data_IF_313577361598
#
_entry.id   IF_313577361598
#
_cell.length_a   1.000
_cell.length_b   1.000
_cell.length_c   1.000
_cell.angle_alpha   90.00
_cell.angle_beta   90.00
_cell.angle_gamma   90.00
#
_symmetry.space_group_name_H-M   'P 1'
#
loop_
_entity.id
_entity.type
_entity.pdbx_description
1 polymer ?
#
# COMPACT_ATOMS: atom_id res chain seq x y z
N UNK A 1 -3.54 -1.64 25.42
CA UNK A 1 -2.90 -0.97 24.34
C UNK A 1 -3.24 -1.46 23.10
N UNK A 2 -3.69 -1.18 22.44
CA UNK A 2 -4.40 -2.11 20.73
C UNK A 2 -3.02 -2.18 19.74
N UNK A 3 -2.83 -3.41 19.54
CA UNK A 3 -1.47 -3.32 18.65
C UNK A 3 -2.34 -3.59 17.25
N UNK A 4 -3.61 -3.81 17.06
CA UNK A 4 -4.41 -3.77 15.72
C UNK A 4 -5.70 -3.18 15.60
N UNK A 5 -5.45 -2.26 13.85
CA UNK A 5 -6.54 -1.33 13.89
C UNK A 5 -8.21 -1.55 14.05
N UNK A 6 -8.57 -1.17 14.38
CA UNK A 6 -10.31 -1.38 14.26
C UNK A 6 -10.86 -1.31 13.01
N UNK A 7 -12.01 -2.02 12.68
CA UNK A 7 -12.75 -1.53 11.56
C UNK A 7 -13.26 -0.18 11.10
N UNK A 8 -13.28 0.50 12.44
CA UNK A 8 -13.64 2.62 12.61
C UNK A 8 -12.37 3.07 11.93
N UNK A 9 -11.25 2.71 12.57
CA UNK A 9 -10.32 3.41 12.10
C UNK A 9 -9.47 2.89 10.71
N UNK A 10 -10.12 1.54 10.49
CA UNK A 10 -9.72 1.61 9.00
C UNK A 10 -10.84 2.18 7.72
N UNK A 11 -12.01 1.97 8.55
CA UNK A 11 -12.87 3.62 7.19
C UNK A 11 -12.11 4.96 7.55
N UNK A 12 -11.50 5.26 8.76
CA UNK A 12 -10.90 6.64 8.89
C UNK A 12 -9.31 6.87 8.11
N UNK A 13 -9.18 5.77 7.81
CA UNK A 13 -8.07 5.19 7.18
C UNK A 13 -8.52 5.61 5.66
N UNK A 14 -8.84 5.06 5.07
CA UNK A 14 -10.09 5.18 3.64
C UNK A 14 -9.93 6.30 3.27
N UNK A 15 -11.03 7.36 4.23
CA UNK A 15 -10.71 8.77 4.07
C UNK A 15 -9.39 9.32 4.09
N UNK A 16 -8.37 9.09 4.62
CA UNK A 16 -7.05 9.96 4.55
C UNK A 16 -6.37 9.64 3.16
N UNK A 17 -6.37 8.26 3.08
CA UNK A 17 -6.37 7.76 1.88
C UNK A 17 -6.34 8.06 0.35
N UNK A 18 -7.67 8.47 0.36
CA UNK A 18 -8.93 8.87 -0.84
C UNK A 18 -7.65 10.22 -1.43
N UNK A 19 -7.79 11.18 -0.18
CA UNK A 19 -6.87 12.40 -0.04
C UNK A 19 -6.03 12.21 -1.49
N UNK A 20 -5.19 11.02 -1.35
CA UNK A 20 -4.14 11.11 -2.49
C UNK A 20 -4.75 10.13 -3.71
N UNK A 21 -5.93 9.85 -4.02
CA UNK A 21 -6.42 9.30 -5.26
C UNK A 21 -6.24 10.68 -6.47
N UNK A 22 -5.36 10.18 -7.55
CA UNK A 22 -5.01 10.85 -8.93
C UNK A 22 -3.11 11.07 -8.40
N UNK A 23 -2.48 10.10 -7.57
CA UNK A 23 -1.49 10.31 -7.20
C UNK A 23 -0.39 9.41 -8.07
N UNK A 24 0.94 9.54 -8.73
CA UNK A 24 1.73 8.74 -9.26
C UNK A 24 2.68 8.18 -8.50
N UNK A 25 2.63 6.88 -8.50
CA UNK A 25 3.88 6.07 -7.72
C UNK A 25 4.62 6.31 -8.67
N UNK A 26 6.22 6.60 -7.31
CA UNK A 26 7.19 7.11 -7.95
C UNK A 26 8.30 5.55 -7.92
N UNK A 27 7.87 5.44 -6.28
CA UNK A 27 9.03 4.06 -5.81
C UNK A 27 8.19 3.60 -5.08
N UNK A 28 8.79 2.35 -4.41
CA UNK A 28 8.36 1.54 -3.24
C UNK A 28 9.78 1.50 -2.74
N UNK A 29 9.43 1.13 -1.19
CA UNK A 29 10.91 0.45 -0.47
C UNK A 29 10.33 -0.35 0.54
N UNK A 30 10.65 -1.37 1.24
CA UNK A 30 10.82 -1.99 2.19
C UNK A 30 11.36 -1.62 3.14
N UNK A 31 11.38 -0.89 4.25
CA UNK A 31 12.69 -0.64 4.89
C UNK A 31 12.74 -1.80 6.38
N UNK A 32 11.68 -1.90 6.46
CA UNK A 32 11.86 -2.86 7.43
C UNK A 32 11.20 -4.95 6.95
N UNK A 33 11.09 -5.84 7.42
CA UNK A 33 10.40 -6.65 6.57
C UNK A 33 9.17 -6.70 7.05
N UNK A 34 8.46 -5.85 8.05
CA UNK A 34 7.33 -5.65 8.32
C UNK A 34 6.32 -4.09 8.07
N UNK A 35 7.36 -3.69 6.78
CA UNK A 35 7.01 -2.02 6.89
C UNK A 35 7.48 -1.84 5.07
N UNK A 36 6.22 -1.57 4.35
CA UNK A 36 6.11 -0.95 3.09
C UNK A 36 5.96 0.24 2.73
N UNK A 37 7.06 1.31 1.86
CA UNK A 37 6.73 2.21 1.56
C UNK A 37 6.45 2.75 0.37
N UNK A 38 5.13 3.24 -0.01
CA UNK A 38 5.14 3.98 -1.60
C UNK A 38 5.08 5.16 -1.66
N UNK A 39 6.43 6.11 -2.79
CA UNK A 39 6.32 7.23 -2.46
C UNK A 39 5.90 7.20 -3.97
N UNK A 40 5.10 8.84 -3.20
CA UNK A 40 3.85 8.75 -4.36
C UNK A 40 4.06 10.65 -4.67
N UNK A 41 3.76 10.82 -5.88
CA UNK A 41 3.64 12.26 -6.03
C UNK A 41 2.83 12.80 -6.49
N UNK A 42 1.71 14.05 -6.13
CA UNK A 42 0.54 14.47 -7.19
C UNK A 42 0.58 15.88 -7.19
N UNK A 43 0.61 16.79 -8.59
CA UNK A 43 0.54 18.07 -8.96
C UNK A 43 0.13 19.10 -7.92
N UNK A 44 1.13 19.52 -7.41
CA UNK A 44 0.32 20.97 -6.64
C UNK A 44 0.31 20.37 -5.24
N UNK A 45 1.32 19.24 -4.89
CA UNK A 45 1.26 18.98 -3.58
C UNK A 45 2.48 18.56 -3.14
N UNK A 46 3.40 18.30 -2.04
CA UNK A 46 4.29 17.88 -1.82
C UNK A 46 4.41 16.40 -1.88
N UNK A 47 5.56 15.66 -2.02
CA UNK A 47 5.74 14.34 -2.56
C UNK A 47 5.26 13.55 -0.84
N UNK A 48 4.80 12.79 -0.96
CA UNK A 48 3.97 12.01 0.16
C UNK A 48 4.40 9.99 -0.25
N UNK A 49 4.60 9.81 1.43
CA UNK A 49 4.85 8.54 1.54
C UNK A 49 3.62 7.62 2.23
N UNK A 50 3.51 6.75 1.08
CA UNK A 50 2.03 5.71 1.92
C UNK A 50 2.55 4.86 2.40
N UNK A 51 2.84 4.34 4.01
CA UNK A 51 2.78 4.01 4.81
C UNK A 51 2.10 2.72 5.17
N UNK A 52 2.52 1.06 5.09
CA UNK A 52 2.03 0.30 5.43
C UNK A 52 3.31 -0.65 6.48
N UNK A 53 2.67 -0.77 7.47
CA UNK A 53 3.08 -1.57 8.49
C UNK A 53 2.09 -2.86 8.73
N UNK A 54 2.71 -3.75 8.40
CA UNK A 54 1.68 -5.41 7.94
C UNK A 54 0.86 -5.32 9.47
N UNK A 55 -0.03 -5.72 9.51
CA UNK A 55 -1.35 -6.47 10.23
C UNK A 55 -1.49 -5.11 10.90
N UNK A 56 -1.01 -4.05 11.14
CA UNK A 56 -0.72 -2.50 12.29
C UNK A 56 -1.95 -1.53 11.35
N UNK A 57 -1.40 -0.93 10.25
CA UNK A 57 -1.57 0.32 10.15
C UNK A 57 -1.37 0.49 8.79
N UNK A 58 -1.81 1.84 8.41
CA UNK A 58 -1.80 2.37 6.87
C UNK A 58 -1.73 3.61 7.29
N UNK A 59 -0.67 4.88 6.69
CA UNK A 59 -1.22 6.08 6.61
C UNK A 59 0.16 6.81 5.85
N UNK A 60 0.12 8.39 5.59
CA UNK A 60 0.58 9.06 4.39
C UNK A 60 1.57 10.52 5.45
N UNK A 61 2.60 9.65 4.85
CA UNK A 61 3.95 9.87 5.65
C UNK A 61 4.43 11.80 4.25
N UNK A 62 4.44 13.20 5.28
CA UNK A 62 5.59 13.50 4.59
C UNK A 62 6.96 13.72 5.07
N UNK A 63 7.21 12.97 5.96
CA UNK A 63 8.27 13.25 6.51
C UNK A 63 9.40 12.35 6.06
N UNK A 64 10.70 12.57 5.96
CA UNK A 64 11.82 12.24 5.25
C UNK A 64 12.17 10.84 6.24
N UNK A 65 11.97 10.35 5.48
CA UNK A 65 13.17 8.81 6.43
C UNK A 65 14.48 7.95 5.76
N UNK A 66 15.40 7.40 6.37
CA UNK A 66 16.16 6.72 5.70
C UNK A 66 15.73 5.52 5.08
N UNK A 67 15.83 5.13 3.72
CA UNK A 67 15.48 3.84 2.49
C UNK A 67 17.05 2.94 2.63
N UNK A 68 16.67 2.16 2.48
CA UNK A 68 17.40 1.26 2.10
C UNK A 68 18.27 1.50 0.71
N UNK A 69 19.35 1.13 0.50
CA UNK A 69 19.94 1.74 -0.64
C UNK A 69 19.57 0.25 -1.94
N UNK A 70 19.28 -0.93 -1.31
CA UNK A 70 18.90 -1.95 -1.96
C UNK A 70 17.63 -2.06 -1.79
N UNK A 71 16.75 -2.31 -2.65
CA UNK A 71 15.28 -2.96 -2.79
C UNK A 71 14.92 -4.48 -2.08
N UNK A 72 14.24 -4.52 -1.30
CA UNK A 72 13.67 -6.30 -1.80
C UNK A 72 12.96 -6.82 -2.23
N UNK A 73 12.83 -7.96 -2.48
CA UNK A 73 12.02 -9.04 -3.61
C UNK A 73 10.69 -7.87 -3.66
N UNK A 74 10.01 -7.81 -2.55
CA UNK A 74 8.74 -7.05 -2.74
C UNK A 74 8.20 -6.18 -3.50
N UNK A 75 9.48 -5.59 -3.20
CA UNK A 75 9.91 -3.67 -3.36
C UNK A 75 10.43 -3.62 -5.14
N UNK A 76 10.79 -4.88 -4.97
CA UNK A 76 11.24 -4.48 -6.56
C UNK A 76 9.71 -4.61 -7.61
N UNK A 77 9.51 -5.95 -6.89
CA UNK A 77 7.93 -6.65 -7.66
C UNK A 77 7.30 -5.25 -7.56
N UNK A 78 6.73 -4.54 -6.49
CA UNK A 78 6.18 -3.31 -6.83
C UNK A 78 6.71 -2.46 -7.25
N UNK A 79 7.76 -1.80 -8.08
CA UNK A 79 8.17 -0.94 -8.45
C UNK A 79 8.02 -1.55 -9.89
N UNK A 80 8.09 -2.97 -10.08
CA UNK A 80 7.80 -3.82 -11.10
C UNK A 80 6.67 -2.93 -11.91
N UNK A 81 5.48 -3.53 -11.20
CA UNK A 81 4.39 -3.35 -11.31
C UNK A 81 3.44 -2.31 -11.29
N UNK A 82 3.54 -1.53 -10.28
CA UNK A 82 3.12 -0.16 -9.67
C UNK A 82 3.99 1.27 -10.26
N UNK A 83 5.25 0.81 -10.54
CA UNK A 83 5.88 2.37 -10.85
C UNK A 83 5.04 3.06 -11.78
N UNK A 84 5.18 3.89 -11.51
CA UNK A 84 4.33 5.07 -13.07
C UNK A 84 3.19 4.98 -12.89
N UNK A 85 2.87 3.67 -11.91
CA UNK A 85 0.89 4.09 -11.71
C UNK A 85 0.27 5.10 -11.16
N UNK A 86 -0.94 5.11 -11.85
CA UNK A 86 -1.72 6.11 -10.79
C UNK A 86 -2.60 5.47 -9.61
N UNK A 87 -2.54 6.12 -8.55
CA UNK A 87 -3.62 5.51 -7.16
C UNK A 87 -4.64 5.85 -7.65
N UNK A 88 -5.64 5.17 -7.46
CA UNK A 88 -7.18 5.98 -8.52
C UNK A 88 -8.25 5.08 -7.30
N UNK A 89 -7.82 4.07 -6.45
CA UNK A 89 -9.15 4.29 -5.21
C UNK A 89 -8.33 3.56 -4.26
N UNK A 90 -8.98 3.61 -3.54
CA UNK A 90 -9.22 2.91 -1.62
C UNK A 90 -10.21 2.62 -1.58
N UNK A 91 -10.85 1.10 -0.42
CA UNK A 91 -11.75 1.10 0.06
C UNK A 91 -11.11 -0.38 0.82
N UNK A 92 -12.66 -0.11 1.63
CA UNK A 92 -12.29 -1.22 2.76
C UNK A 92 -13.41 -2.28 2.53
N UNK A 93 -12.90 -3.75 2.65
CA UNK A 93 -13.71 -4.72 2.18
C UNK A 93 -14.03 -5.60 3.15
N UNK A 94 -16.00 -5.40 3.07
CA UNK A 94 -16.77 -5.47 4.02
C UNK A 94 -16.79 -4.40 5.08
N UNK A 95 -16.92 -5.16 6.20
CA UNK A 95 -16.85 -5.04 7.84
C UNK A 95 -15.52 -5.15 8.14
N UNK A 96 -14.27 -5.68 7.02
CA UNK A 96 -13.28 -6.36 7.88
C UNK A 96 -11.86 -5.44 8.05
N UNK A 97 -11.08 -5.53 8.33
CA UNK A 97 -9.54 -4.47 8.88
C UNK A 97 -9.09 -5.02 7.22
N UNK A 98 -9.78 -5.23 6.01
CA UNK A 98 -8.53 -5.51 5.33
C UNK A 98 -9.29 -4.39 4.13
N UNK A 99 -8.08 -3.38 3.47
CA UNK A 99 -8.00 -2.71 2.54
C UNK A 99 -7.54 -2.96 1.72
N UNK A 100 -8.65 -2.40 0.04
CA UNK A 100 -8.07 -2.78 -0.93
C UNK A 100 -7.49 -1.34 -1.88
N UNK A 101 -6.36 -0.92 -1.90
CA UNK A 101 -5.47 -0.24 -2.83
C UNK A 101 -5.31 -0.39 -4.63
N UNK A 102 -6.13 0.46 -5.44
CA UNK A 102 -6.19 0.77 -6.71
C UNK A 102 -5.80 0.99 -7.78
N UNK A 103 -4.32 0.57 -8.51
CA UNK A 103 -3.74 1.32 -9.40
C UNK A 103 -4.04 1.06 -11.03
N UNK A 104 -3.86 1.98 -11.96
CA UNK A 104 -4.00 1.91 -13.18
C UNK A 104 -2.86 2.11 -13.65
N UNK A 105 -2.37 1.43 -15.01
CA UNK A 105 -1.08 1.98 -15.42
C UNK A 105 -1.24 1.47 -17.13
N UNK A 106 -1.62 2.07 -17.89
CA UNK A 106 -1.99 1.79 -19.14
C UNK A 106 -3.32 0.92 -19.15
N UNK A 107 -3.32 0.10 -19.98
CA UNK A 107 -4.53 -0.63 -19.38
C UNK A 107 -4.48 -1.25 -18.69
N UNK A 108 -4.31 -1.95 -17.63
CA UNK A 108 -4.05 -2.92 -16.43
C UNK A 108 -4.21 -2.12 -15.71
N UNK A 109 -4.74 -3.09 -14.16
CA UNK A 109 -5.15 -2.88 -13.22
C UNK A 109 -5.03 -3.36 -12.10
N UNK A 110 -4.26 -3.10 -10.95
CA UNK A 110 -3.67 -3.65 -10.49
C UNK A 110 -3.87 -3.23 -8.43
N UNK A 111 -4.06 -4.41 -7.59
CA UNK A 111 -4.77 -3.91 -6.48
C UNK A 111 -3.82 -4.21 -5.46
N UNK A 112 -3.43 -3.75 -4.44
CA UNK A 112 -2.80 -4.07 -3.35
C UNK A 112 -4.15 -4.45 -2.01
N UNK A 113 -4.15 -5.09 -2.18
CA UNK A 113 -4.93 -5.66 -0.94
C UNK A 113 -3.93 -5.71 0.67
N UNK A 114 -4.18 -4.98 1.85
CA UNK A 114 -3.81 -4.66 3.22
C UNK A 114 -4.68 -5.29 4.06
N UNK A 115 -4.18 -6.82 4.86
CA UNK A 115 -4.98 -7.07 5.99
C UNK A 115 -4.09 -6.44 7.26
N UNK A 116 -5.22 -5.83 8.17
CA UNK A 116 -4.85 -4.93 9.35
C UNK A 116 -5.37 -6.00 10.54
N UNK A 117 -5.03 -6.90 10.57
CA UNK A 117 -5.19 -8.02 11.76
C UNK A 117 -4.08 -8.46 11.86
N UNK A 118 -3.78 -9.32 12.93
CA UNK A 118 -2.86 -10.21 13.36
C UNK A 118 -2.44 -10.92 12.31
N UNK A 119 -1.01 -11.16 12.20
CA UNK A 119 -0.47 -12.38 10.98
C UNK A 119 -1.02 -11.89 9.64
N UNK A 120 -1.42 -10.17 9.58
CA UNK A 120 -2.02 -9.92 8.46
C UNK A 120 -1.00 -10.19 7.37
N UNK A 121 -1.81 -9.98 5.92
CA UNK A 121 -0.42 -9.70 4.96
C UNK A 121 -0.78 -8.78 4.15
N UNK A 122 0.07 -8.13 3.46
CA UNK A 122 -0.29 -7.13 2.23
C UNK A 122 -0.08 -8.20 0.79
N UNK A 123 -0.77 -8.17 -0.35
CA UNK A 123 -0.71 -9.10 -1.22
C UNK A 123 -1.02 -8.08 -2.63
N UNK A 124 -0.10 -7.88 -3.88
CA UNK A 124 -0.81 -7.91 -4.90
C UNK A 124 -1.11 -8.36 -6.01
N UNK A 125 -2.13 -8.02 -6.40
CA UNK A 125 -3.06 -8.96 -6.84
C UNK A 125 -3.20 -8.20 -8.67
N UNK A 126 -3.38 -9.08 -9.58
CA UNK A 126 -3.62 -8.74 -10.79
C UNK A 126 -5.02 -8.33 -11.04
N UNK A 127 -5.03 -7.82 -12.36
CA UNK A 127 -6.69 -7.38 -12.86
C UNK A 127 -7.48 -8.44 -12.65
N UNK A 128 -7.00 -9.40 -13.16
CA UNK A 128 -8.15 -10.73 -12.62
C UNK A 128 -8.18 -11.61 -11.24
N UNK A 129 -7.39 -10.70 -10.01
CA UNK A 129 -7.64 -10.85 -8.38
C UNK A 129 -6.88 -11.75 -8.18
N UNK A 130 -5.94 -12.43 -9.23
CA UNK A 130 -4.62 -13.29 -9.09
C UNK A 130 -3.30 -12.59 -8.32
N UNK A 131 -2.90 -13.28 -6.88
CA UNK A 131 -2.52 -12.92 -6.24
C UNK A 131 -0.78 -13.16 -7.24
N UNK A 132 0.17 -11.60 -7.47
CA UNK A 132 1.04 -11.92 -8.30
C UNK A 132 2.23 -12.17 -6.94
N UNK A 133 2.46 -11.32 -5.98
CA UNK A 133 3.36 -12.15 -5.20
C UNK A 133 2.69 -11.45 -3.75
N UNK A 134 3.12 -12.11 -2.49
CA UNK A 134 2.37 -11.77 -1.23
C UNK A 134 3.87 -10.90 -0.06
N UNK A 135 3.63 -10.27 0.33
CA UNK A 135 4.84 -9.82 1.29
C UNK A 135 5.52 -10.85 2.08
N UNK A 136 4.59 -11.67 3.02
CA UNK A 136 4.98 -12.82 3.50
C UNK A 136 4.08 -14.35 2.50
N UNK A 137 5.11 -15.04 2.71
CA UNK A 137 4.83 -16.40 2.04
C UNK A 137 3.82 -17.35 3.69
N UNK A 138 2.65 -17.99 2.93
CA UNK A 138 2.43 -19.17 3.98
C UNK A 138 3.46 -20.11 4.17
N UNK A 139 3.30 -20.93 5.33
CA UNK A 139 3.70 -22.28 5.45
C UNK A 139 2.73 -23.43 5.06
#
# INVERSE_FOLDING_TARGET
MREQTSSFEVARTVTELSKMIGSRIRKAYQPHYEQVVLRMSKKGHANTDLVIVRGKRVYNSTRDRPMPPNPSQFAMVLRKHLGNSRFIGVSQLGFDRVLSLEFEHGKGRMSLVIELFRDGNVLLLDDSGIIVQPLTHAK
#
